data_IF_960965336854
#
_entry.id   IF_960965336854
#
_cell.length_a   1.000
_cell.length_b   1.000
_cell.length_c   1.000
_cell.angle_alpha   90.00
_cell.angle_beta   90.00
_cell.angle_gamma   90.00
#
_symmetry.space_group_name_H-M   'P 1'
#
loop_
_entity.id
_entity.type
_entity.pdbx_description
1 polymer ?
#
# COMPACT_ATOMS: atom_id res chain seq x y z
N UNK A 1 -3.97 -35.34 3.56
CA UNK A 1 -2.99 -33.77 3.46
C UNK A 1 -3.95 -33.24 3.56
N UNK A 2 -4.19 -32.33 4.81
CA UNK A 2 -5.06 -31.10 5.16
C UNK A 2 -3.74 -30.12 4.96
N UNK A 3 -4.13 -28.98 3.90
CA UNK A 3 -3.00 -28.11 3.85
C UNK A 3 -3.15 -27.22 5.42
N UNK A 4 -2.41 -26.69 6.18
CA UNK A 4 -2.61 -25.62 6.77
C UNK A 4 -3.62 -24.41 6.10
N UNK A 5 -4.64 -24.35 6.49
CA UNK A 5 -5.43 -22.83 6.04
C UNK A 5 -4.58 -21.81 6.88
N UNK A 6 -4.42 -21.23 6.07
CA UNK A 6 -4.16 -19.85 6.89
C UNK A 6 -5.34 -19.35 7.54
N UNK A 7 -4.99 -19.03 8.96
CA UNK A 7 -6.38 -18.33 9.14
C UNK A 7 -6.86 -16.88 9.05
N UNK A 8 -8.12 -16.82 8.81
CA UNK A 8 -9.04 -15.62 8.29
C UNK A 8 -8.24 -14.60 8.84
N UNK A 9 -7.38 -13.96 9.30
CA UNK A 9 -6.84 -12.83 9.61
C UNK A 9 -5.94 -12.69 9.30
N UNK A 10 -4.96 -13.71 8.95
CA UNK A 10 -3.55 -13.54 8.13
C UNK A 10 -4.37 -13.26 6.45
N UNK A 11 -5.05 -14.09 6.25
CA UNK A 11 -6.22 -13.99 4.75
C UNK A 11 -6.31 -12.13 4.45
N UNK A 12 -6.93 -11.81 5.53
CA UNK A 12 -7.39 -10.45 5.43
C UNK A 12 -6.63 -9.46 5.70
N UNK A 13 -5.54 -9.44 5.98
CA UNK A 13 -4.34 -8.81 6.63
C UNK A 13 -3.52 -8.44 5.60
N UNK A 14 -3.27 -10.02 4.55
CA UNK A 14 -2.64 -10.13 3.19
C UNK A 14 -3.55 -9.07 2.29
N UNK A 15 -4.88 -9.02 2.18
CA UNK A 15 -5.77 -8.77 0.91
C UNK A 15 -5.59 -6.71 1.49
N UNK A 16 -5.59 -6.48 2.74
CA UNK A 16 -5.63 -5.02 3.09
C UNK A 16 -4.07 -4.47 2.90
N UNK A 17 -2.61 -5.34 3.07
CA UNK A 17 -1.84 -5.00 2.20
C UNK A 17 -1.60 -4.78 1.17
N UNK A 18 -2.06 -5.88 -0.02
CA UNK A 18 -2.11 -5.54 -1.11
C UNK A 18 -2.90 -4.40 -1.33
N UNK A 19 -3.98 -4.33 -1.06
CA UNK A 19 -4.86 -2.68 -1.12
C UNK A 19 -4.42 -1.70 -0.84
N UNK A 20 -3.44 -1.76 0.00
CA UNK A 20 -2.86 0.05 0.11
C UNK A 20 -1.49 -0.43 -1.02
N UNK A 21 -0.57 -1.23 -1.09
CA UNK A 21 0.01 -0.98 -2.06
C UNK A 21 -0.20 -0.90 -3.31
N UNK A 22 -1.40 -0.95 -3.80
CA UNK A 22 -2.15 -0.51 -4.58
C UNK A 22 -2.89 1.02 -5.09
N UNK A 23 -3.26 1.15 -3.70
CA UNK A 23 -3.43 2.79 -3.40
C UNK A 23 -2.11 3.45 -3.50
N UNK A 24 -1.17 3.07 -3.10
CA UNK A 24 0.32 3.49 -3.24
C UNK A 24 0.30 3.49 -4.47
N UNK A 25 0.28 2.68 -5.39
CA UNK A 25 1.15 2.87 -7.09
C UNK A 25 0.40 3.83 -7.53
N UNK A 26 -1.23 3.80 -7.12
CA UNK A 26 -1.57 4.68 -8.21
C UNK A 26 -1.68 6.17 -8.00
N UNK A 27 -0.95 6.26 -6.15
CA UNK A 27 -0.96 7.62 -6.17
C UNK A 27 0.75 8.33 -6.73
N UNK A 28 1.71 7.61 -6.62
CA UNK A 28 3.07 7.31 -7.23
C UNK A 28 3.05 7.74 -8.89
N UNK A 29 1.85 6.70 -9.39
CA UNK A 29 1.78 7.12 -11.15
C UNK A 29 0.49 7.97 -11.57
N UNK A 30 -0.49 8.71 -10.41
CA UNK A 30 -0.48 10.04 -10.60
C UNK A 30 -0.13 11.35 -10.22
N UNK A 31 1.13 11.36 -9.54
CA UNK A 31 2.24 12.29 -8.72
C UNK A 31 2.62 13.29 -9.61
N UNK A 32 3.09 12.78 -11.43
CA UNK A 32 3.27 13.85 -12.49
C UNK A 32 2.31 14.92 -12.68
N UNK A 33 1.00 14.71 -12.54
CA UNK A 33 0.27 15.54 -13.01
C UNK A 33 0.22 16.69 -11.95
N UNK A 34 0.39 16.53 -10.81
CA UNK A 34 0.57 17.67 -9.87
C UNK A 34 1.76 18.64 -9.88
N UNK A 35 2.58 18.22 -10.31
CA UNK A 35 4.26 18.44 -10.77
C UNK A 35 3.84 19.42 -12.07
N UNK A 36 3.26 18.61 -13.40
CA UNK A 36 3.09 19.54 -14.28
C UNK A 36 2.05 20.90 -14.25
N UNK A 37 1.17 21.02 -13.17
CA UNK A 37 0.12 22.03 -12.96
C UNK A 37 0.72 23.36 -11.87
N UNK A 38 2.44 23.25 -11.88
CA UNK A 38 2.59 24.32 -10.83
C UNK A 38 2.23 24.10 -9.71
N UNK A 39 1.94 22.89 -8.77
CA UNK A 39 1.37 22.40 -7.85
C UNK A 39 1.90 21.39 -6.89
N UNK A 40 3.33 22.01 -6.98
CA UNK A 40 4.38 20.96 -6.21
C UNK A 40 4.01 21.13 -4.39
N UNK A 41 3.69 21.59 -3.89
CA UNK A 41 3.25 21.51 -2.66
C UNK A 41 2.03 20.54 -2.38
N UNK A 42 0.86 19.59 -3.44
CA UNK A 42 -0.29 19.03 -3.20
C UNK A 42 0.57 17.36 -4.15
N UNK A 43 1.52 17.49 -4.56
CA UNK A 43 2.63 16.42 -5.31
C UNK A 43 3.57 16.01 -4.21
N UNK A 44 3.85 16.98 -3.16
CA UNK A 44 4.29 16.41 -1.94
C UNK A 44 3.69 15.72 -1.05
N UNK A 45 3.09 16.44 -0.85
CA UNK A 45 1.63 15.89 0.30
C UNK A 45 0.89 14.13 -0.06
N UNK A 46 0.96 14.77 -1.47
CA UNK A 46 0.84 12.63 -2.46
C UNK A 46 1.62 11.60 -2.08
N UNK A 47 2.81 12.23 -2.53
CA UNK A 47 4.12 11.93 -2.16
C UNK A 47 4.10 11.04 -0.60
N UNK A 48 4.05 11.97 0.34
CA UNK A 48 3.92 11.66 1.80
C UNK A 48 3.08 10.45 2.21
N UNK A 49 1.76 10.89 1.61
CA UNK A 49 0.72 9.53 1.51
C UNK A 49 0.70 7.74 0.99
N UNK A 50 1.34 8.09 0.17
CA UNK A 50 1.67 6.97 -0.93
C UNK A 50 3.30 6.47 -0.53
N UNK A 51 3.75 7.05 0.46
CA UNK A 51 4.69 6.60 1.04
C UNK A 51 4.26 5.65 2.57
N UNK A 52 3.39 6.51 3.24
CA UNK A 52 2.67 5.69 4.13
C UNK A 52 1.78 4.65 4.40
N UNK A 53 1.17 4.36 2.73
CA UNK A 53 0.25 3.41 2.30
C UNK A 53 1.75 2.30 1.71
N UNK A 54 2.60 2.67 1.06
CA UNK A 54 3.62 1.82 1.15
C UNK A 54 4.21 1.11 2.19
N UNK A 55 4.62 2.16 3.45
CA UNK A 55 5.21 1.09 4.19
C UNK A 55 4.17 0.46 5.01
N UNK A 56 2.56 0.88 5.48
CA UNK A 56 1.50 0.24 6.19
C UNK A 56 1.16 -1.07 5.05
N UNK A 57 1.12 -1.21 3.86
CA UNK A 57 0.82 -2.56 2.98
C UNK A 57 1.87 -3.67 2.99
N UNK A 58 3.49 -2.89 2.89
CA UNK A 58 4.34 -4.05 3.10
C UNK A 58 4.46 -4.39 4.47
N UNK A 59 4.49 -3.81 5.50
CA UNK A 59 4.13 -4.25 6.77
C UNK A 59 3.23 -4.94 7.34
N UNK A 60 2.24 -4.96 6.71
CA UNK A 60 0.71 -6.35 6.34
C UNK A 60 0.88 -7.52 5.94
N UNK A 61 1.99 -7.06 4.46
CA UNK A 61 2.09 -8.03 4.08
C UNK A 61 3.26 -9.28 4.75
N UNK A 62 4.25 -8.43 4.97
CA UNK A 62 5.21 -9.23 5.96
C UNK A 62 4.76 -9.64 7.09
N UNK A 63 3.93 -9.40 7.96
CA UNK A 63 3.20 -9.78 9.22
C UNK A 63 2.30 -11.15 8.80
N UNK A 64 1.22 -11.12 7.52
CA UNK A 64 0.56 -11.93 7.42
C UNK A 64 1.51 -13.09 6.65
N UNK A 65 2.30 -12.97 6.29
CA UNK A 65 3.55 -13.75 5.72
C UNK A 65 4.36 -14.70 7.01
N UNK A 66 4.42 -14.13 8.37
CA UNK A 66 5.17 -14.55 9.25
C UNK A 66 4.16 -15.59 10.47
N UNK A 67 2.71 -15.10 9.97
CA UNK A 67 1.92 -16.01 10.86
C UNK A 67 1.51 -17.31 10.20
#
# INVERSE_FOLDING_TARGET
MTTPEPSPIARRERLVGLLLLGIAFVLLVSSPTWFASDRGGVGVAQLVVAGLFAAIGAFLLRRAARG
#
